data_IF_044250501080
#
_entry.id   IF_044250501080
#
_cell.length_a   1.000
_cell.length_b   1.000
_cell.length_c   1.000
_cell.angle_alpha   90.00
_cell.angle_beta   90.00
_cell.angle_gamma   90.00
#
_symmetry.space_group_name_H-M   'P 1'
#
loop_
_entity.id
_entity.type
_entity.pdbx_description
1 polymer ?
#
# COMPACT_ATOMS: atom_id res chain seq x y z
N UNK A 1 4.33 -2.97 3.03
CA UNK A 1 2.97 -1.89 2.34
C UNK A 1 2.76 -2.29 1.00
N UNK A 2 0.94 -2.64 1.00
CA UNK A 2 0.69 -2.98 -0.27
C UNK A 2 0.38 -1.82 -1.43
N UNK A 3 0.71 -2.33 -2.68
CA UNK A 3 0.02 -1.51 -3.75
C UNK A 3 -1.21 -1.17 -4.10
N UNK A 4 -1.42 0.07 -4.20
CA UNK A 4 -3.12 0.51 -4.65
C UNK A 4 -3.17 1.13 -5.91
N UNK A 5 -4.29 0.91 -7.02
CA UNK A 5 -4.71 1.54 -7.59
C UNK A 5 -5.43 2.65 -7.59
N UNK A 6 -5.61 4.42 -8.32
CA UNK A 6 -6.27 5.34 -7.85
C UNK A 6 -7.67 4.85 -9.07
N UNK A 7 -8.62 5.64 -8.33
CA UNK A 7 -10.34 5.47 -8.90
C UNK A 7 -10.56 7.16 -9.10
N UNK A 8 -10.86 7.32 -10.17
CA UNK A 8 -11.66 8.91 -10.15
C UNK A 8 -13.31 8.87 -10.42
N UNK A 9 -13.89 8.62 -9.23
CA UNK A 9 -15.40 9.01 -9.23
C UNK A 9 -15.78 10.37 -8.88
N UNK A 10 -16.52 10.83 -9.92
CA UNK A 10 -16.98 12.43 -9.94
C UNK A 10 -18.20 12.18 -8.91
N UNK A 11 -18.30 13.10 -8.36
CA UNK A 11 -19.66 13.65 -7.16
C UNK A 11 -20.78 13.28 -7.58
N UNK A 12 -21.30 13.06 -8.60
CA UNK A 12 -22.92 13.01 -9.76
C UNK A 12 -23.21 11.50 -9.57
N UNK A 13 -21.94 10.82 -9.04
CA UNK A 13 -21.98 9.43 -9.11
C UNK A 13 -22.62 9.40 -7.37
N UNK A 14 -22.02 9.90 -7.02
CA UNK A 14 -22.31 9.93 -5.49
C UNK A 14 -23.49 10.37 -4.46
N UNK A 15 -24.10 10.79 -5.44
CA UNK A 15 -25.37 11.72 -4.79
C UNK A 15 -26.30 10.83 -4.67
N UNK A 16 -27.31 10.80 -3.87
CA UNK A 16 -28.20 9.92 -3.08
C UNK A 16 -27.67 8.93 -1.85
N UNK A 17 -26.48 8.77 -2.42
CA UNK A 17 -25.56 8.28 -1.07
C UNK A 17 -25.44 9.00 0.05
N UNK A 18 -25.21 9.80 -0.05
CA UNK A 18 -24.42 10.70 1.09
C UNK A 18 -25.91 11.89 0.94
N UNK A 19 -25.76 12.06 2.64
CA UNK A 19 -26.54 13.02 3.09
C UNK A 19 -26.15 14.70 2.66
N UNK A 20 -26.87 15.83 2.91
CA UNK A 20 -26.53 16.80 2.36
C UNK A 20 -25.43 17.46 3.04
N UNK A 21 -24.63 17.22 4.58
CA UNK A 21 -23.75 17.11 5.15
C UNK A 21 -22.24 16.71 4.53
N UNK A 22 -22.54 15.46 4.55
CA UNK A 22 -21.63 14.49 4.01
C UNK A 22 -21.44 14.99 2.40
N UNK A 23 -22.21 15.20 1.71
CA UNK A 23 -22.14 16.02 0.51
C UNK A 23 -21.03 17.42 0.06
N UNK A 24 -21.10 18.22 1.59
CA UNK A 24 -20.60 19.44 1.51
C UNK A 24 -18.99 18.62 1.82
N UNK A 25 -18.75 18.42 2.68
CA UNK A 25 -17.68 17.71 3.20
C UNK A 25 -16.75 17.09 2.03
N UNK A 26 -17.25 16.39 0.99
CA UNK A 26 -16.86 15.52 -0.15
C UNK A 26 -16.40 16.62 -1.48
N UNK A 27 -14.64 16.82 -0.98
CA UNK A 27 -14.13 17.79 -1.90
C UNK A 27 -13.59 16.97 -2.83
N UNK A 28 -13.01 16.06 -2.96
CA UNK A 28 -12.08 15.48 -3.79
C UNK A 28 -12.78 13.87 -4.79
N UNK A 29 -12.67 14.20 -5.74
CA UNK A 29 -13.15 12.77 -6.90
C UNK A 29 -11.86 11.97 -6.92
N UNK A 30 -10.79 11.82 -5.98
CA UNK A 30 -9.63 10.29 -6.55
C UNK A 30 -9.98 9.56 -5.15
N UNK A 31 -9.94 8.80 -5.24
CA UNK A 31 -10.21 7.15 -4.13
C UNK A 31 -8.97 6.02 -4.34
N UNK A 32 -8.86 5.60 -3.23
CA UNK A 32 -7.65 4.06 -3.58
C UNK A 32 -8.44 2.92 -4.00
N UNK A 33 -8.37 1.75 -4.38
CA UNK A 33 -8.66 0.81 -4.38
C UNK A 33 -8.36 -0.36 -4.31
N UNK A 34 -8.13 -1.20 -3.87
CA UNK A 34 -7.11 -2.62 -3.63
C UNK A 34 -8.31 -3.79 -4.57
N UNK A 35 -9.05 -3.72 -5.20
CA UNK A 35 -10.20 -4.48 -5.61
C UNK A 35 -9.77 -4.59 -7.29
N UNK A 36 -8.67 -3.98 -7.79
CA UNK A 36 -7.78 -3.93 -9.29
C UNK A 36 -7.08 -4.23 -9.36
N UNK A 37 -6.25 -4.20 -10.06
CA UNK A 37 -4.84 -4.99 -10.67
C UNK A 37 -3.67 -5.05 -9.40
N UNK A 38 -3.77 -3.51 -8.35
CA UNK A 38 -2.93 -3.25 -7.34
C UNK A 38 -1.46 -3.36 -7.84
N UNK A 39 -1.46 -2.38 -8.93
CA UNK A 39 -0.17 -1.73 -9.64
C UNK A 39 0.15 -0.53 -9.97
N UNK A 40 -0.69 0.39 -9.19
CA UNK A 40 -0.71 1.77 -9.22
C UNK A 40 -1.26 2.23 -10.86
N UNK A 41 -2.44 1.33 -11.23
CA UNK A 41 -2.89 1.52 -12.05
C UNK A 41 -3.88 3.03 -11.60
N UNK A 42 -4.16 3.21 -13.03
CA UNK A 42 -5.08 4.75 -12.86
C UNK A 42 -6.68 4.20 -13.66
N UNK A 43 -7.46 4.36 -12.67
CA UNK A 43 -8.96 4.07 -12.96
C UNK A 43 -10.17 5.66 -13.28
N UNK A 44 -10.84 5.14 -14.11
CA UNK A 44 -12.24 6.57 -13.51
C UNK A 44 -13.38 6.02 -14.07
N UNK A 45 -14.87 6.73 -13.58
CA UNK A 45 -15.62 6.10 -14.08
C UNK A 45 -16.47 7.22 -14.74
N UNK A 46 -16.69 7.10 -15.93
CA UNK A 46 -17.23 8.18 -16.89
C UNK A 46 -18.27 7.80 -17.76
N UNK A 47 -19.19 8.52 -17.97
CA UNK A 47 -21.37 8.11 -18.36
C UNK A 47 -21.08 6.81 -18.14
N UNK A 48 -20.94 6.34 -16.42
CA UNK A 48 -21.69 4.94 -15.93
C UNK A 48 -20.43 3.91 -16.57
N UNK A 49 -19.42 3.98 -17.07
CA UNK A 49 -18.78 3.13 -17.51
C UNK A 49 -17.36 3.31 -16.98
N UNK A 50 -16.95 2.42 -16.83
CA UNK A 50 -15.10 1.77 -16.27
C UNK A 50 -14.36 2.36 -17.25
N UNK A 51 -13.32 2.94 -16.75
CA UNK A 51 -12.51 2.87 -17.92
C UNK A 51 -10.46 2.73 -17.25
N UNK A 52 -9.90 2.17 -17.75
CA UNK A 52 -8.31 1.67 -17.44
C UNK A 52 -7.42 3.04 -18.37
N UNK A 53 -6.34 3.74 -17.87
CA UNK A 53 -5.43 4.01 -18.28
C UNK A 53 -3.90 3.64 -18.74
N UNK A 54 -4.45 3.08 -20.03
CA UNK A 54 -2.84 2.75 -20.58
C UNK A 54 -2.70 3.58 -21.75
N UNK A 55 -0.85 3.59 -21.42
CA UNK A 55 -0.38 4.60 -22.38
C UNK A 55 -0.41 5.76 -22.82
N UNK A 56 -1.20 6.47 -21.74
CA UNK A 56 -1.76 7.52 -21.47
C UNK A 56 -3.01 8.13 -22.20
N UNK A 57 -3.88 6.86 -22.82
CA UNK A 57 -4.78 6.90 -23.09
C UNK A 57 -6.35 6.16 -22.36
N UNK A 58 -7.55 6.55 -22.30
CA UNK A 58 -8.63 6.14 -21.61
C UNK A 58 -9.22 4.90 -22.29
N UNK A 59 -9.29 3.64 -21.89
CA UNK A 59 -9.45 2.34 -22.63
C UNK A 59 -10.71 1.87 -21.62
N UNK A 60 -11.94 1.50 -22.62
CA UNK A 60 -12.82 0.96 -21.79
C UNK A 60 -12.57 -0.04 -21.16
N UNK A 61 -13.20 -0.23 -19.63
CA UNK A 61 -12.26 -1.58 -19.19
C UNK A 61 -14.41 -2.41 -18.98
N UNK A 62 -13.98 -3.73 -18.98
CA UNK A 62 -15.73 -4.13 -19.65
C UNK A 62 -15.87 -5.34 -18.20
N UNK A 63 -14.85 -5.23 -17.41
CA UNK A 63 -14.77 -6.23 -15.90
C UNK A 63 -16.27 -6.07 -15.46
N UNK A 64 -16.51 -7.30 -14.58
CA UNK A 64 -17.80 -7.20 -13.98
C UNK A 64 -17.08 -7.92 -12.60
N UNK A 65 -18.25 -6.71 -11.31
CA UNK A 65 -18.08 -7.46 -10.16
C UNK A 65 -17.88 -6.21 -8.99
N UNK A 66 -17.67 -6.56 -7.99
CA UNK A 66 -17.75 -5.03 -7.17
C UNK A 66 -16.49 -4.54 -6.68
N UNK A 67 -16.16 -3.21 -6.50
CA UNK A 67 -14.99 -2.89 -7.11
C UNK A 67 -15.51 -1.51 -5.65
N UNK A 68 -14.52 -1.85 -4.73
CA UNK A 68 -14.84 -1.17 -3.43
C UNK A 68 -13.07 0.01 -3.14
N UNK A 69 -13.38 1.34 -3.50
CA UNK A 69 -12.83 2.29 -3.32
C UNK A 69 -13.33 3.20 -2.32
N UNK A 70 -12.01 4.08 -1.70
CA UNK A 70 -12.13 4.76 -0.36
C UNK A 70 -10.96 5.48 -0.24
N UNK A 71 -11.21 6.97 0.50
CA UNK A 71 -10.11 7.45 0.85
C UNK A 71 -10.12 8.39 2.30
N UNK A 72 -9.24 9.18 2.89
CA UNK A 72 -9.26 9.57 3.60
C UNK A 72 -8.73 11.23 3.96
N UNK A 73 -9.62 11.72 4.45
CA UNK A 73 -9.57 13.64 4.29
C UNK A 73 -9.57 14.19 5.66
N UNK A 74 -9.38 15.41 5.84
CA UNK A 74 -8.83 16.23 7.04
C UNK A 74 -11.02 17.62 6.94
N UNK A 75 -10.72 17.26 7.82
CA UNK A 75 -12.20 18.41 7.95
C UNK A 75 -11.72 19.98 8.47
N UNK A 76 -12.73 21.05 8.75
CA UNK A 76 -11.88 22.51 8.86
C UNK A 76 -11.52 22.17 10.71
N UNK A 77 -11.88 21.54 11.47
CA UNK A 77 -11.56 21.16 12.38
C UNK A 77 -10.86 20.16 12.67
N UNK A 78 -9.96 20.00 11.85
CA UNK A 78 -9.03 19.15 11.48
C UNK A 78 -9.42 17.35 12.22
N UNK A 79 -10.41 16.95 11.80
CA UNK A 79 -10.79 15.66 12.31
C UNK A 79 -10.47 14.91 11.00
N UNK A 80 -9.95 13.71 10.80
CA UNK A 80 -9.72 12.62 9.86
C UNK A 80 -10.56 12.08 9.83
N UNK A 81 -11.62 12.36 8.60
CA UNK A 81 -12.83 11.22 7.99
C UNK A 81 -12.47 9.98 6.93
N UNK A 82 -13.11 9.33 7.30
CA UNK A 82 -12.71 7.53 6.66
C UNK A 82 -14.13 7.67 5.69
N UNK A 83 -13.97 7.73 3.98
CA UNK A 83 -15.36 7.50 3.53
C UNK A 83 -14.91 5.89 2.64
N UNK A 84 -15.97 5.47 2.10
CA UNK A 84 -15.71 4.04 1.34
C UNK A 84 -16.76 3.63 0.72
N UNK A 85 -16.59 3.20 -0.71
CA UNK A 85 -17.73 2.79 -1.35
C UNK A 85 -17.71 1.49 -2.17
N UNK A 86 -18.76 0.82 -2.16
CA UNK A 86 -19.27 0.17 -3.37
C UNK A 86 -19.63 0.36 -4.45
N UNK A 87 -19.21 -0.17 -5.71
CA UNK A 87 -19.46 0.00 -6.91
C UNK A 87 -20.24 -1.70 -7.80
N UNK A 88 -21.00 -2.15 -7.73
CA UNK A 88 -20.94 -3.18 -8.47
C UNK A 88 -21.00 -2.98 -9.99
N UNK A 89 -19.97 -3.26 -10.59
CA UNK A 89 -20.13 -3.35 -12.74
C UNK A 89 -20.46 -4.45 -13.05
N UNK A 90 -21.39 -4.53 -14.62
CA UNK A 90 -21.83 -5.58 -15.52
C UNK A 90 -21.15 -5.25 -16.57
N UNK A 91 -20.20 -6.11 -17.26
CA UNK A 91 -19.61 -5.53 -18.64
C UNK A 91 -19.26 -4.05 -18.79
N UNK A 92 -18.57 -3.97 -17.02
CA UNK A 92 -18.01 -2.38 -17.13
C UNK A 92 -19.00 -0.93 -17.06
N UNK A 93 -20.29 -1.16 -17.03
CA UNK A 93 -21.15 -0.38 -16.56
C UNK A 93 -21.47 -0.67 -15.02
N UNK A 94 -21.89 0.83 -14.47
CA UNK A 94 -22.35 0.56 -12.84
C UNK A 94 -23.78 -0.04 -13.37
N UNK A 95 -23.79 -1.09 -12.06
CA UNK A 95 -25.15 -1.73 -11.74
C UNK A 95 -25.62 -1.20 -10.70
N UNK A 96 -24.88 -0.85 -9.41
CA UNK A 96 -25.44 -0.54 -8.27
C UNK A 96 -24.37 0.15 -7.21
N UNK A 97 -24.71 0.90 -6.79
CA UNK A 97 -23.62 1.36 -5.80
C UNK A 97 -24.06 1.65 -4.42
N UNK A 98 -22.98 1.65 -3.42
CA UNK A 98 -22.99 1.36 -2.19
C UNK A 98 -21.90 2.48 -0.95
N UNK A 99 -22.97 3.15 0.11
CA UNK A 99 -21.85 3.51 0.77
C UNK A 99 -21.76 2.72 1.99
N UNK A 100 -20.32 2.26 2.00
CA UNK A 100 -20.23 1.19 3.11
C UNK A 100 -19.57 2.37 4.11
N UNK A 101 -18.90 2.79 4.12
CA UNK A 101 -18.46 3.84 5.19
C UNK A 101 -18.21 5.94 5.34
N UNK A 102 -18.94 6.18 6.43
CA UNK A 102 -18.69 7.26 6.42
C UNK A 102 -18.27 7.97 7.79
N UNK A 103 -17.19 8.25 8.54
CA UNK A 103 -17.27 8.56 9.76
C UNK A 103 -15.97 8.89 10.15
N UNK A 104 -15.53 9.30 10.91
CA UNK A 104 -14.25 9.97 11.77
C UNK A 104 -13.78 8.88 11.89
N UNK A 105 -12.66 8.93 11.69
CA UNK A 105 -11.65 7.77 11.23
C UNK A 105 -10.96 7.82 13.18
N UNK A 106 -10.23 9.59 13.10
CA UNK A 106 -9.62 10.35 14.08
C UNK A 106 -10.01 11.34 13.92
N UNK A 107 -10.29 11.98 15.59
CA UNK A 107 -10.46 13.06 16.11
C UNK A 107 -8.81 14.49 15.97
N UNK A 108 -9.26 15.48 16.24
CA UNK A 108 -7.96 16.35 15.95
C UNK A 108 -7.38 16.10 17.58
N UNK A 109 -7.84 15.95 18.63
CA UNK A 109 -7.31 15.49 20.25
C UNK A 109 -6.99 14.72 19.94
N UNK A 110 -7.09 13.36 19.34
CA UNK A 110 -6.72 11.96 19.08
C UNK A 110 -5.30 12.23 18.59
N UNK A 111 -5.08 13.15 17.30
CA UNK A 111 -4.13 13.38 16.60
C UNK A 111 -3.16 13.85 17.01
N UNK A 112 -3.34 15.02 18.04
CA UNK A 112 -2.59 15.61 18.70
C UNK A 112 -2.03 14.82 19.87
N UNK A 113 -2.67 13.99 20.44
CA UNK A 113 -1.95 12.64 21.13
C UNK A 113 -1.17 12.12 20.98
N UNK A 114 -1.45 11.04 19.97
CA UNK A 114 -0.56 10.51 18.71
C UNK A 114 1.10 11.23 18.63
N UNK A 115 0.87 12.41 18.28
CA UNK A 115 1.94 13.21 17.71
C UNK A 115 2.79 13.49 18.84
N UNK A 116 2.34 13.59 20.36
CA UNK A 116 2.81 13.92 20.95
C UNK A 116 3.64 12.74 21.59
N UNK A 117 2.91 11.75 21.56
CA UNK A 117 3.56 10.47 22.03
C UNK A 117 4.78 9.41 21.60
N UNK A 118 4.86 9.93 19.82
CA UNK A 118 5.06 9.73 18.81
C UNK A 118 6.63 10.60 18.91
N UNK A 119 6.57 12.31 19.72
CA UNK A 119 7.64 12.92 19.65
C UNK A 119 8.32 12.39 20.84
N UNK A 120 7.98 12.24 22.08
CA UNK A 120 8.14 11.42 23.01
C UNK A 120 8.65 9.80 23.04
N UNK A 121 8.66 9.15 21.94
CA UNK A 121 8.98 7.80 21.63
C UNK A 121 10.28 8.17 20.91
N UNK A 122 10.34 9.75 19.87
CA UNK A 122 11.04 9.21 19.09
C UNK A 122 12.07 10.17 19.65
N UNK A 123 11.86 10.76 20.62
CA UNK A 123 13.07 11.76 21.57
C UNK A 123 13.60 10.69 22.39
N UNK A 124 12.84 9.48 23.07
CA UNK A 124 13.65 8.69 23.82
C UNK A 124 14.58 7.64 22.94
N UNK A 125 14.16 7.17 21.93
CA UNK A 125 14.78 6.86 20.57
C UNK A 125 16.24 6.95 20.25
N UNK A 126 16.21 8.10 20.01
CA UNK A 126 17.27 9.23 19.86
C UNK A 126 18.27 9.63 20.97
N UNK A 127 17.89 9.31 22.10
CA UNK A 127 18.88 9.30 23.15
C UNK A 127 19.47 7.85 23.48
N UNK A 128 18.57 6.86 23.24
CA UNK A 128 19.12 5.22 23.09
C UNK A 128 20.22 5.46 21.68
N UNK A 129 19.64 5.92 20.88
CA UNK A 129 20.90 5.74 19.85
C UNK A 129 22.33 6.54 20.12
N UNK A 130 21.99 7.50 21.19
CA UNK A 130 23.47 8.27 21.23
C UNK A 130 24.12 7.25 21.94
N UNK A 131 23.88 6.20 22.63
CA UNK A 131 24.36 5.46 23.64
C UNK A 131 25.75 4.51 23.27
N UNK A 132 26.73 4.31 23.96
CA UNK A 132 27.81 3.67 23.72
C UNK A 132 27.36 2.55 23.37
N UNK A 133 26.79 1.92 24.26
CA UNK A 133 26.32 0.12 23.92
C UNK A 133 25.45 0.74 22.26
N UNK A 134 24.78 1.41 22.45
CA UNK A 134 24.03 1.29 20.51
C UNK A 134 24.78 1.77 19.72
N UNK A 135 25.61 2.62 19.49
CA UNK A 135 26.88 2.52 18.61
C UNK A 135 27.73 1.87 18.71
N UNK A 136 28.29 0.75 19.85
CA UNK A 136 29.03 -0.36 19.43
C UNK A 136 28.41 -1.23 18.46
N UNK A 137 27.22 -2.06 18.99
CA UNK A 137 26.30 -2.63 18.39
C UNK A 137 26.02 -2.59 17.79
N UNK A 138 25.60 -1.20 16.99
CA UNK A 138 25.01 -0.39 15.66
C UNK A 138 26.29 -1.20 14.34
N UNK A 139 27.52 -0.78 14.78
CA UNK A 139 29.02 -0.86 14.32
C UNK A 139 29.37 -2.62 13.80
N UNK A 140 29.19 -2.85 14.96
CA UNK A 140 29.14 -5.26 15.22
C UNK A 140 28.24 -5.60 14.34
N UNK A 141 27.01 -4.66 14.43
CA UNK A 141 25.97 -5.50 13.43
C UNK A 141 26.31 -5.51 11.42
N UNK A 142 26.69 -4.09 11.49
CA UNK A 142 27.19 -3.62 10.23
C UNK A 142 28.04 -4.40 9.52
N UNK A 143 29.21 -4.11 10.12
CA UNK A 143 30.40 -5.29 10.23
C UNK A 143 30.30 -6.73 9.90
N UNK A 144 29.41 -7.14 10.71
CA UNK A 144 28.49 -8.75 10.53
C UNK A 144 27.73 -9.17 9.18
N UNK A 145 26.96 -8.04 8.72
CA UNK A 145 26.50 -7.94 7.30
C UNK A 145 27.61 -7.80 6.24
N UNK A 146 28.90 -7.32 6.44
CA UNK A 146 29.37 -6.69 5.26
C UNK A 146 30.46 -7.71 5.24
N UNK A 147 30.97 -8.98 6.16
CA UNK A 147 31.15 -10.02 5.93
C UNK A 147 30.54 -11.16 5.48
N UNK A 148 29.17 -11.09 5.67
CA UNK A 148 28.19 -12.08 5.32
C UNK A 148 27.94 -11.94 3.68
N UNK A 149 27.46 -10.98 3.57
CA UNK A 149 27.60 -9.91 2.05
C UNK A 149 28.81 -10.67 1.37
N UNK A 150 29.95 -10.12 1.92
CA UNK A 150 30.89 -10.79 1.38
C UNK A 150 31.50 -12.14 1.23
N UNK A 151 30.80 -12.76 2.15
CA UNK A 151 30.87 -14.68 1.85
C UNK A 151 30.17 -14.86 0.81
N UNK A 152 28.73 -14.94 1.14
CA UNK A 152 27.78 -14.98 -0.22
C UNK A 152 28.15 -14.29 -1.73
N UNK A 153 29.02 -13.58 -1.53
CA UNK A 153 29.30 -13.28 -3.04
C UNK A 153 30.28 -14.13 -3.36
N UNK A 154 31.50 -14.55 -2.67
CA UNK A 154 32.20 -14.98 -2.42
C UNK A 154 31.93 -16.93 -3.18
N UNK A 155 31.10 -17.09 -2.51
CA UNK A 155 30.27 -18.11 -2.57
C UNK A 155 29.76 -18.83 -3.93
N UNK A 156 29.22 -17.71 -4.04
CA UNK A 156 27.86 -17.48 -5.80
C UNK A 156 29.28 -17.32 -6.67
N UNK A 157 29.96 -16.42 -6.58
CA UNK A 157 30.68 -16.61 -7.63
C UNK A 157 31.46 -17.59 -7.40
N UNK A 158 32.21 -18.44 -6.91
CA UNK A 158 32.74 -19.92 -7.08
C UNK A 158 31.81 -21.05 -7.26
N UNK A 159 30.51 -21.02 -6.84
CA UNK A 159 29.25 -21.85 -7.81
C UNK A 159 28.90 -21.71 -8.92
N UNK A 160 29.33 -20.31 -9.63
CA UNK A 160 29.12 -19.70 -10.97
C UNK A 160 30.00 -20.91 -11.68
N UNK A 161 31.10 -20.56 -11.68
CA UNK A 161 32.94 -20.95 -11.68
C UNK A 161 32.92 -22.17 -11.92
N UNK A 162 31.88 -23.02 -11.11
CA UNK A 162 32.37 -24.78 -11.10
C UNK A 162 31.21 -25.29 -12.53
N UNK A 163 32.31 -26.32 -12.94
CA UNK A 163 31.88 -27.30 -13.50
C UNK A 163 31.00 -27.46 -13.71
N UNK A 164 29.90 -28.13 -14.68
CA UNK A 164 28.21 -28.46 -14.61
C UNK A 164 28.31 -29.17 -13.68
N UNK A 165 28.88 -30.48 -14.14
CA UNK A 165 28.97 -31.78 -13.06
C UNK A 165 29.21 -31.58 -11.89
N UNK A 166 29.75 -30.42 -11.21
CA UNK A 166 30.10 -30.24 -9.93
C UNK A 166 28.85 -29.50 -9.41
N UNK A 167 28.88 -29.06 -10.02
CA UNK A 167 26.98 -28.10 -9.81
C UNK A 167 26.30 -28.73 -9.32
N UNK A 168 25.26 -29.88 -10.15
CA UNK A 168 24.76 -30.91 -10.21
C UNK A 168 25.02 -31.52 -8.71
N UNK A 169 25.55 -32.04 -8.40
CA UNK A 169 26.23 -32.49 -6.76
C UNK A 169 26.24 -32.16 -6.20
N UNK A 170 26.65 -31.19 -6.47
CA UNK A 170 26.00 -29.77 -5.09
C UNK A 170 25.13 -29.70 -4.26
N UNK A 171 23.69 -29.53 -5.82
CA UNK A 171 22.09 -29.36 -5.57
C UNK A 171 21.65 -31.10 -5.25
N UNK A 172 22.22 -31.54 -5.79
CA UNK A 172 21.84 -32.94 -4.67
C UNK A 172 22.04 -33.12 -3.08
N UNK A 173 23.33 -32.51 -3.13
CA UNK A 173 23.67 -32.72 -1.17
C UNK A 173 22.87 -31.84 -0.74
N UNK A 174 22.59 -30.58 -1.27
CA UNK A 174 21.75 -29.59 -0.45
C UNK A 174 20.20 -29.77 -0.37
N UNK A 175 19.65 -30.98 -1.67
CA UNK A 175 18.67 -31.10 -1.61
C UNK A 175 17.78 -32.24 -0.53
N UNK A 176 19.05 -32.69 -0.23
CA UNK A 176 19.03 -33.96 0.81
C UNK A 176 18.73 -33.47 2.56
N UNK A 177 19.59 -31.98 2.65
CA UNK A 177 19.25 -30.87 3.69
C UNK A 177 17.93 -30.47 4.07
N UNK A 178 17.32 -29.92 2.88
CA UNK A 178 15.78 -29.77 2.89
C UNK A 178 14.84 -30.68 3.65
N UNK A 179 15.32 -31.86 3.88
CA UNK A 179 13.89 -33.23 4.39
C UNK A 179 14.58 -33.52 5.79
N UNK A 180 15.71 -32.68 6.66
CA UNK A 180 15.66 -32.59 8.08
C UNK A 180 15.49 -31.21 8.36
#
# INVERSE_FOLDING_TARGET
MGMFDDIIVPKSYLKGLLTKEQEKLVKDNNYQTKSLENFLGQYKVYKQKLFVKENKEWIRDTRSGKINFYTSFSDKDENTWWREFEFTFVNGVVDKKELIKFEIEETAEQAKEREKDWEASSSKRKLFERTFRYRFFSRLTNLLRKLLSWSEQKTYVNYISMPAEKREKEKEKLSFWKHY
#
